data_IF_065166123992
#
_entry.id   IF_065166123992
#
_cell.length_a   1.000
_cell.length_b   1.000
_cell.length_c   1.000
_cell.angle_alpha   90.00
_cell.angle_beta   90.00
_cell.angle_gamma   90.00
#
_symmetry.space_group_name_H-M   'P 1'
#
loop_
_entity.id
_entity.type
_entity.pdbx_description
1 polymer ?
#
# COMPACT_ATOMS: atom_id res chain seq x y z
N UNK A 1 -16.73 -10.76 -8.16
CA UNK A 1 -15.71 -9.64 -6.85
C UNK A 1 -15.32 -8.43 -7.53
N UNK A 2 -15.41 -7.36 -6.76
CA UNK A 2 -15.07 -6.04 -7.79
C UNK A 2 -13.97 -5.70 -6.69
N UNK A 3 -12.39 -5.93 -6.62
CA UNK A 3 -11.71 -4.55 -5.38
C UNK A 3 -11.57 -3.37 -5.87
N UNK A 4 -11.90 -2.79 -5.26
CA UNK A 4 -11.64 -1.07 -5.50
C UNK A 4 -10.87 -0.80 -4.32
N UNK A 5 -9.69 0.56 -4.48
CA UNK A 5 -9.25 0.89 -3.99
C UNK A 5 -9.48 2.47 -3.73
N UNK A 6 -9.56 3.00 -2.22
CA UNK A 6 -9.60 4.32 -1.90
C UNK A 6 -9.19 4.89 -1.42
N UNK A 7 -8.98 6.28 -1.50
CA UNK A 7 -7.85 7.27 -0.41
C UNK A 7 -8.58 6.91 0.69
N UNK A 8 -7.76 6.82 1.76
CA UNK A 8 -8.10 7.50 3.05
C UNK A 8 -7.22 8.69 3.89
N UNK A 9 -8.04 9.13 4.89
CA UNK A 9 -7.25 9.75 5.72
C UNK A 9 -7.49 9.31 7.20
N UNK A 10 -7.07 9.63 8.13
CA UNK A 10 -7.10 9.09 9.96
C UNK A 10 -7.89 10.22 10.26
N UNK A 11 -8.90 10.65 11.26
CA UNK A 11 -9.16 11.73 11.94
C UNK A 11 -9.63 11.10 13.41
N UNK A 12 -9.36 10.88 14.63
CA UNK A 12 -9.75 10.94 15.76
C UNK A 12 -9.62 9.05 15.62
N UNK A 13 -8.93 8.89 15.19
CA UNK A 13 -9.01 7.27 15.34
C UNK A 13 -10.56 6.57 14.29
N UNK A 14 -10.41 7.45 13.25
CA UNK A 14 -11.72 6.62 12.72
C UNK A 14 -11.20 6.92 11.18
N UNK A 15 -11.28 5.75 10.19
CA UNK A 15 -10.77 6.18 8.97
C UNK A 15 -11.79 6.60 7.91
N UNK A 16 -12.07 7.78 7.14
CA UNK A 16 -12.45 8.48 6.29
C UNK A 16 -11.99 8.56 4.94
N UNK A 17 -12.90 9.25 4.01
CA UNK A 17 -12.36 9.63 2.77
C UNK A 17 -11.66 10.63 2.98
N UNK A 18 -10.64 11.37 2.04
CA UNK A 18 -10.18 12.63 2.15
C UNK A 18 -11.36 13.75 1.32
N UNK A 19 -11.72 14.89 2.52
CA UNK A 19 -12.45 16.02 1.37
C UNK A 19 -11.41 16.52 0.63
N UNK A 20 -12.43 17.38 -0.29
CA UNK A 20 -11.80 17.83 -1.91
C UNK A 20 -10.93 19.29 -1.42
N UNK A 21 -9.52 18.01 -1.84
CA UNK A 21 -8.54 18.93 -1.42
C UNK A 21 -7.37 18.66 -0.16
N UNK A 22 -8.33 17.78 0.27
CA UNK A 22 -7.35 16.86 1.43
C UNK A 22 -6.64 15.82 0.61
N UNK A 23 -5.46 15.88 1.24
CA UNK A 23 -4.08 14.39 0.51
C UNK A 23 -4.63 13.62 1.38
N UNK A 24 -4.99 12.38 0.58
CA UNK A 24 -5.07 10.73 1.50
C UNK A 24 -3.51 10.97 2.36
N UNK A 25 -3.69 9.94 3.25
CA UNK A 25 -2.43 9.32 3.95
C UNK A 25 -2.04 8.35 3.38
N UNK A 26 -3.09 7.72 3.07
CA UNK A 26 -3.11 5.76 2.64
C UNK A 26 -4.14 5.99 1.66
N UNK A 27 -4.38 4.44 1.23
CA UNK A 27 -5.12 4.16 0.38
C UNK A 27 -5.80 2.53 1.01
N UNK A 28 -7.82 2.66 1.03
CA UNK A 28 -7.89 0.80 1.65
C UNK A 28 -8.08 0.71 0.42
N UNK A 29 -7.59 -1.01 0.12
CA UNK A 29 -8.75 -1.83 -0.48
C UNK A 29 -9.97 -2.28 -0.06
N UNK A 30 -10.99 -2.57 -0.84
CA UNK A 30 -12.16 -2.77 -0.31
C UNK A 30 -12.94 -3.92 -1.21
N UNK A 31 -13.56 -5.16 -1.05
CA UNK A 31 -14.37 -6.03 -1.46
C UNK A 31 -16.16 -4.94 -1.64
N UNK A 32 -15.75 -5.20 -3.23
CA UNK A 32 -17.50 -4.32 -3.48
C UNK A 32 -18.51 -5.76 -3.64
N UNK A 33 -19.64 -5.65 -3.26
CA UNK A 33 -20.78 -6.69 -2.80
C UNK A 33 -21.46 -6.50 -3.72
N UNK A 34 -22.53 -7.31 -4.70
CA UNK A 34 -23.69 -7.14 -5.34
C UNK A 34 -24.20 -6.18 -5.04
N UNK A 35 -24.78 -5.80 -3.78
CA UNK A 35 -25.46 -4.98 -3.01
C UNK A 35 -25.03 -3.61 -2.97
N UNK A 36 -23.92 -3.51 -3.39
CA UNK A 36 -23.16 -1.85 -3.55
C UNK A 36 -22.13 -1.79 -2.37
N UNK A 37 -22.72 -2.35 -1.03
CA UNK A 37 -21.62 -2.31 0.32
C UNK A 37 -20.31 -2.69 -0.42
N UNK A 38 -19.65 -2.40 0.58
CA UNK A 38 -17.90 -2.00 0.61
C UNK A 38 -17.21 -3.07 1.91
N UNK A 39 -16.69 -4.29 1.64
CA UNK A 39 -15.71 -4.65 3.02
C UNK A 39 -14.63 -4.11 2.83
N UNK A 40 -14.06 -3.82 3.72
CA UNK A 40 -12.54 -3.51 3.94
C UNK A 40 -11.72 -4.91 3.87
N UNK A 41 -10.71 -4.52 3.33
CA UNK A 41 -9.66 -6.06 3.12
C UNK A 41 -8.36 -5.25 3.74
N UNK A 42 -7.76 -4.51 3.73
CA UNK A 42 -6.49 -3.65 3.64
C UNK A 42 -6.13 -2.52 3.57
N UNK A 43 -5.60 -1.95 4.32
CA UNK A 43 -4.71 -0.43 4.02
C UNK A 43 -3.19 -0.69 3.58
N UNK A 44 -2.65 0.42 2.83
CA UNK A 44 -2.08 0.69 1.68
C UNK A 44 -1.27 1.57 1.74
N UNK A 45 0.09 1.72 2.17
CA UNK A 45 0.91 2.63 1.69
C UNK A 45 1.99 2.35 0.37
N UNK A 46 1.64 3.66 -0.91
CA UNK A 46 2.25 3.39 -2.17
C UNK A 46 3.68 4.00 -2.27
N UNK A 47 4.64 3.41 -2.42
CA UNK A 47 5.86 4.08 -2.71
C UNK A 47 6.12 4.31 -4.10
N UNK A 48 7.22 5.33 -4.25
CA UNK A 48 8.18 5.55 -5.67
C UNK A 48 9.71 5.84 -4.93
N UNK A 49 10.32 4.90 -5.35
CA UNK A 49 11.40 4.97 -5.47
C UNK A 49 12.60 5.71 -6.70
N UNK A 50 11.74 6.04 -7.90
CA UNK A 50 12.00 6.33 -8.78
C UNK A 50 13.14 5.55 -10.19
N UNK A 51 13.07 6.59 -10.97
CA UNK A 51 13.92 5.66 -11.92
C UNK A 51 15.48 5.24 -11.86
N UNK A 52 15.96 5.79 -10.92
CA UNK A 52 16.79 4.92 -10.34
C UNK A 52 17.13 3.73 -9.44
N UNK A 53 15.91 3.48 -9.28
CA UNK A 53 15.39 1.86 -8.96
C UNK A 53 14.68 1.39 -9.72
N UNK A 54 15.03 0.98 -11.02
CA UNK A 54 13.83 0.21 -11.77
C UNK A 54 13.19 -0.79 -11.75
N UNK A 55 14.13 -1.92 -11.15
CA UNK A 55 13.66 -2.95 -11.28
C UNK A 55 12.53 -3.13 -9.50
N UNK A 56 12.88 -2.19 -8.77
CA UNK A 56 12.02 -1.20 -7.56
C UNK A 56 11.32 -0.64 -7.47
N UNK A 57 10.82 0.04 -8.46
CA UNK A 57 10.23 1.57 -8.60
C UNK A 57 8.86 1.85 -7.91
N UNK A 58 7.83 0.53 -7.97
CA UNK A 58 6.77 0.90 -7.33
C UNK A 58 7.06 -0.22 -5.99
N UNK A 59 6.61 0.56 -5.00
CA UNK A 59 6.01 -0.39 -3.53
C UNK A 59 4.66 -0.58 -3.02
N UNK A 60 4.04 -1.32 -2.83
CA UNK A 60 2.67 -1.27 -1.77
C UNK A 60 2.91 -1.87 -0.50
N UNK A 61 2.81 -1.47 0.47
CA UNK A 61 3.60 -1.50 1.18
C UNK A 61 2.21 -1.41 2.18
N UNK A 62 1.83 -3.15 2.72
CA UNK A 62 0.18 -3.16 3.60
C UNK A 62 0.03 -3.31 5.06
N UNK A 63 -0.55 -3.07 5.36
CA UNK A 63 -0.82 -2.31 6.74
C UNK A 63 -1.04 -3.36 8.12
N UNK A 64 -1.07 -4.29 7.36
CA UNK A 64 -1.22 -5.48 8.54
C UNK A 64 0.36 -6.31 9.03
N UNK A 65 0.44 -4.99 10.12
CA UNK A 65 1.74 -5.60 11.13
C UNK A 65 1.99 -6.77 11.04
N UNK A 66 3.12 -7.51 10.55
CA UNK A 66 3.70 -8.77 11.19
C UNK A 66 4.25 -8.95 12.06
N UNK A 67 4.59 -9.55 12.87
CA UNK A 67 5.88 -9.97 13.70
C UNK A 67 7.33 -10.54 12.88
N UNK A 68 8.22 -10.33 12.86
CA UNK A 68 9.12 -10.62 12.01
C UNK A 68 9.53 -12.16 13.14
N UNK A 69 9.93 -12.94 12.58
CA UNK A 69 10.15 -14.25 13.31
C UNK A 69 12.05 -14.39 14.15
N UNK A 70 12.78 -13.03 13.09
CA UNK A 70 13.56 -13.16 13.53
C UNK A 70 14.15 -12.23 14.63
N UNK A 71 13.67 -10.90 14.67
CA UNK A 71 14.43 -10.53 15.76
C UNK A 71 13.24 -9.43 16.57
N UNK A 72 11.72 -9.69 16.82
CA UNK A 72 10.39 -8.80 17.34
C UNK A 72 10.32 -8.07 17.09
N UNK A 73 10.96 -7.43 15.77
CA UNK A 73 10.59 -5.79 15.48
C UNK A 73 9.38 -6.62 14.31
N UNK A 74 8.56 -5.26 14.15
CA UNK A 74 7.27 -4.75 14.01
C UNK A 74 7.79 -4.59 12.69
N UNK A 75 7.07 -5.37 11.52
CA UNK A 75 7.94 -5.31 10.03
C UNK A 75 5.68 -5.06 9.47
N UNK A 76 5.56 -5.07 8.19
CA UNK A 76 4.97 -5.24 7.22
C UNK A 76 4.91 -5.33 6.12
N UNK A 77 4.26 -6.76 5.52
CA UNK A 77 4.37 -6.66 4.27
C UNK A 77 4.59 -5.81 3.44
N UNK A 78 5.24 -6.20 1.95
CA UNK A 78 5.01 -5.29 0.73
C UNK A 78 5.22 -6.05 -0.16
N UNK A 79 5.02 -5.73 -1.09
CA UNK A 79 5.24 -5.65 -2.67
C UNK A 79 6.24 -4.89 -3.44
N UNK A 80 7.29 -5.54 -3.71
CA UNK A 80 7.98 -4.19 -4.30
C UNK A 80 7.93 -4.69 -6.11
N UNK A 81 7.74 -3.53 -6.71
CA UNK A 81 7.43 -3.61 -8.48
C UNK A 81 7.93 -2.75 -9.08
N UNK A 82 8.21 -2.84 -10.43
CA UNK A 82 8.87 -2.65 -11.72
C UNK A 82 7.91 -1.80 -12.37
N UNK A 83 7.94 -0.91 -13.75
CA UNK A 83 6.83 -0.25 -14.17
C UNK A 83 6.35 -1.43 -14.82
N UNK A 84 6.59 -2.23 -14.93
CA UNK A 84 6.05 -3.35 -16.29
C UNK A 84 5.24 -4.46 -14.91
N UNK A 85 5.07 -4.21 -13.83
CA UNK A 85 4.35 -5.11 -13.18
C UNK A 85 5.00 -6.27 -12.15
N UNK A 86 6.23 -6.80 -12.81
CA UNK A 86 7.11 -7.70 -12.22
C UNK A 86 7.34 -7.40 -11.08
N UNK A 87 7.12 -8.13 -9.65
CA UNK A 87 7.41 -8.00 -8.40
C UNK A 87 7.93 -9.20 -7.99
N UNK A 88 8.23 -8.91 -6.18
CA UNK A 88 8.58 -9.63 -5.82
C UNK A 88 7.91 -9.06 -4.28
N UNK A 89 7.65 -10.14 -3.31
CA UNK A 89 7.29 -10.25 -1.86
C UNK A 89 8.37 -9.33 -0.65
N UNK A 90 8.55 -8.71 0.04
CA UNK A 90 9.29 -8.64 1.22
C UNK A 90 8.67 -8.07 2.61
N UNK A 91 9.28 -8.08 3.72
CA UNK A 91 8.78 -7.44 4.84
C UNK A 91 9.68 -6.03 5.06
N UNK A 92 8.95 -4.88 5.62
CA UNK A 92 9.75 -3.63 5.61
C UNK A 92 8.99 -3.02 7.54
N UNK A 93 10.18 -2.90 7.39
CA UNK A 93 10.72 -2.28 9.43
C UNK A 93 9.64 -1.17 9.23
N UNK A 94 8.97 -1.16 10.49
CA UNK A 94 8.05 0.38 10.62
C UNK A 94 8.99 1.30 11.34
N UNK A 95 10.54 1.24 11.31
CA UNK A 95 11.33 2.31 11.90
C UNK A 95 11.14 3.27 10.22
N UNK A 96 11.04 2.26 9.25
CA UNK A 96 11.26 2.98 7.59
C UNK A 96 10.08 3.83 7.15
N UNK A 97 8.76 3.03 8.04
CA UNK A 97 7.67 3.90 7.57
C UNK A 97 7.50 5.16 8.43
N UNK A 98 8.06 5.34 9.87
CA UNK A 98 8.07 6.45 10.41
C UNK A 98 9.14 7.45 9.91
N UNK A 99 10.03 6.63 9.79
CA UNK A 99 10.92 7.92 8.64
C UNK A 99 10.37 8.68 7.37
N UNK A 100 9.79 7.45 6.62
CA UNK A 100 8.77 8.84 5.47
C UNK A 100 8.13 9.35 6.23
N UNK A 101 6.86 8.93 7.28
CA UNK A 101 6.45 10.08 7.53
C UNK A 101 6.80 11.48 8.41
N UNK A 102 7.93 11.18 8.70
CA UNK A 102 8.35 12.66 9.28
C UNK A 102 9.09 13.22 8.21
N UNK A 103 9.02 12.78 7.07
CA UNK A 103 9.63 13.40 5.77
C UNK A 103 11.21 13.51 5.73
N UNK A 104 11.69 12.53 6.53
CA UNK A 104 13.27 11.89 6.18
C UNK A 104 13.78 12.33 4.63
N UNK A 105 14.44 13.39 4.41
CA UNK A 105 14.96 13.88 2.94
C UNK A 105 15.97 12.43 2.67
N UNK A 106 16.68 11.65 3.37
CA UNK A 106 17.80 10.76 3.20
C UNK A 106 17.03 9.28 2.52
N UNK A 107 15.81 9.20 2.74
CA UNK A 107 15.11 8.27 1.57
C UNK A 107 15.03 8.01 0.17
N UNK A 108 15.54 7.40 -0.62
CA UNK A 108 14.83 6.89 -1.99
C UNK A 108 13.40 7.35 -2.18
N UNK A 109 12.32 6.58 -1.20
CA UNK A 109 10.74 6.96 -1.89
C UNK A 109 9.89 7.51 -1.56
N UNK A 110 9.51 8.31 -2.11
CA UNK A 110 8.58 9.34 -1.79
C UNK A 110 7.38 8.42 -1.75
N UNK A 111 6.09 8.82 -0.93
CA UNK A 111 5.12 8.76 -0.78
C UNK A 111 4.24 8.88 -2.86
N UNK A 112 3.27 8.04 -2.92
CA UNK A 112 2.66 8.48 -4.50
C UNK A 112 0.86 7.99 -4.30
N UNK A 113 0.66 8.09 -5.45
CA UNK A 113 -1.00 8.44 -5.45
C UNK A 113 -1.02 7.07 -6.41
N UNK A 114 -2.42 5.99 -6.17
CA UNK A 114 -2.45 5.34 -6.86
C UNK A 114 -3.20 5.06 -7.99
N UNK A 115 -3.67 6.77 -8.26
CA UNK A 115 -4.14 7.34 -9.72
C UNK A 115 -2.77 7.18 -10.88
N UNK A 116 -1.61 7.75 -9.94
CA UNK A 116 -0.19 7.93 -10.91
C UNK A 116 0.51 6.30 -11.20
N UNK A 117 -0.04 5.50 -10.53
CA UNK A 117 0.52 4.52 -10.68
C UNK A 117 0.11 3.64 -12.23
N UNK A 118 1.10 3.02 -13.05
CA UNK A 118 1.13 2.72 -14.39
C UNK A 118 -0.16 1.64 -14.33
N UNK A 119 -0.71 0.83 -15.07
CA UNK A 119 -1.72 0.09 -15.17
C UNK A 119 -1.17 -1.12 -15.20
N UNK A 120 -0.15 -1.66 -14.98
CA UNK A 120 0.66 -3.27 -14.77
C UNK A 120 0.94 -2.79 -13.24
N UNK A 121 1.71 -2.09 -13.05
CA UNK A 121 1.44 -1.61 -11.25
C UNK A 121 -0.12 -1.89 -10.75
N UNK A 122 -1.14 -1.46 -10.85
CA UNK A 122 -2.20 -1.96 -10.03
C UNK A 122 -2.91 -2.72 -10.65
N UNK A 123 -2.00 -3.29 -11.68
CA UNK A 123 -2.88 -5.16 -11.94
C UNK A 123 -2.22 -5.89 -10.91
N UNK A 124 -1.00 -6.05 -11.30
CA UNK A 124 0.04 -6.52 -9.61
C UNK A 124 -0.39 -6.57 -8.24
N UNK A 125 -1.11 -5.29 -7.86
CA UNK A 125 -1.19 -5.14 -6.96
C UNK A 125 -2.56 -5.50 -6.54
N UNK A 126 -3.67 -5.52 -7.50
CA UNK A 126 -4.84 -5.94 -7.57
C UNK A 126 -5.35 -7.66 -7.25
N UNK A 127 -3.85 -7.92 -8.23
CA UNK A 127 -4.08 -9.55 -8.54
C UNK A 127 -3.15 -10.12 -6.85
N UNK A 128 -2.14 -9.22 -6.26
CA UNK A 128 -2.04 -9.69 -4.84
C UNK A 128 -3.23 -9.87 -3.69
N UNK A 129 -4.08 -8.80 -4.10
CA UNK A 129 -5.03 -8.41 -3.34
C UNK A 129 -6.45 -9.57 -3.21
N UNK A 130 -6.52 -10.07 -4.23
CA UNK A 130 -7.35 -11.43 -4.94
C UNK A 130 -7.17 -12.63 -4.12
N UNK A 131 -5.05 -12.97 -4.32
CA UNK A 131 -4.51 -13.80 -4.32
C UNK A 131 -4.71 -14.08 -2.01
N UNK A 132 -3.92 -13.20 -1.79
CA UNK A 132 -4.43 -13.32 0.21
C UNK A 132 -5.82 -12.82 0.60
N UNK A 133 -7.07 -13.04 -0.01
CA UNK A 133 -8.04 -13.51 0.59
C UNK A 133 -8.72 -14.55 1.15
N UNK A 134 -8.10 -16.04 0.45
CA UNK A 134 -7.96 -17.16 0.85
C UNK A 134 -7.78 -17.50 1.95
N UNK A 135 -7.16 -16.57 3.02
CA UNK A 135 -6.82 -17.14 4.29
C UNK A 135 -7.99 -16.46 5.28
N UNK A 136 -8.93 -16.28 5.07
CA UNK A 136 -9.78 -16.24 6.35
C UNK A 136 -11.28 -16.68 5.55
#
# INVERSE_FOLDING_TARGET
MIIIVHPCVEQNNQVRRPHTGEPPQYFGAYCQHPDGTESHLVDMILLDAGKKAPNDQYTAVFGKPSRSRAHGNITFPYLAMNSLGMYYHGELDESYLKALSTGDTGLPDTVTYWDNLPMPVKNAILQELRSNLDFH
#
